data_IF_644099348750
#
_entry.id   IF_644099348750
#
_cell.length_a   1.000
_cell.length_b   1.000
_cell.length_c   1.000
_cell.angle_alpha   90.00
_cell.angle_beta   90.00
_cell.angle_gamma   90.00
#
_symmetry.space_group_name_H-M   'P 1'
#
loop_
_entity.id
_entity.type
_entity.pdbx_description
1 polymer ?
#
# COMPACT_ATOMS: atom_id res chain seq x y z
N UNK A 1 16.74 -47.11 -14.99
CA UNK A 1 15.47 -45.57 -15.71
C UNK A 1 14.58 -45.31 -14.63
N UNK A 2 14.40 -46.32 -13.31
CA UNK A 2 12.81 -46.08 -12.86
C UNK A 2 13.25 -44.40 -11.69
N UNK A 3 14.21 -44.61 -11.57
CA UNK A 3 14.27 -43.42 -10.35
C UNK A 3 14.44 -42.29 -11.29
N UNK A 4 14.91 -42.28 -12.47
CA UNK A 4 14.38 -40.87 -13.44
C UNK A 4 13.24 -40.41 -13.63
N UNK A 5 12.48 -41.34 -13.47
CA UNK A 5 10.66 -41.41 -13.43
C UNK A 5 9.97 -40.68 -12.42
N UNK A 6 10.66 -41.38 -11.08
CA UNK A 6 10.04 -40.67 -10.21
C UNK A 6 10.84 -39.38 -9.97
N UNK A 7 11.92 -38.73 -10.14
CA UNK A 7 12.42 -37.48 -10.17
C UNK A 7 11.46 -36.66 -11.01
N UNK A 8 11.47 -36.72 -12.02
CA UNK A 8 10.48 -36.32 -13.34
C UNK A 8 9.09 -36.17 -13.01
N UNK A 9 8.62 -36.74 -11.88
CA UNK A 9 7.20 -36.59 -11.36
C UNK A 9 7.31 -35.92 -10.15
N UNK A 10 8.23 -36.02 -9.16
CA UNK A 10 8.27 -35.16 -8.52
C UNK A 10 8.46 -33.38 -8.92
N UNK A 11 9.33 -33.67 -10.03
CA UNK A 11 9.73 -32.51 -10.47
C UNK A 11 8.83 -31.17 -11.05
N UNK A 12 7.43 -32.22 -11.77
CA UNK A 12 6.14 -31.78 -12.47
C UNK A 12 5.17 -31.32 -11.40
N UNK A 13 5.41 -32.37 -10.48
CA UNK A 13 4.03 -32.24 -9.55
C UNK A 13 4.69 -30.80 -8.55
N UNK A 14 5.92 -30.71 -7.91
CA UNK A 14 6.19 -29.17 -7.55
C UNK A 14 5.88 -27.81 -8.63
N UNK A 15 6.05 -28.16 -9.92
CA UNK A 15 5.51 -26.78 -10.92
C UNK A 15 4.23 -26.81 -10.71
N UNK A 16 3.10 -27.97 -10.66
CA UNK A 16 2.14 -28.25 -11.09
C UNK A 16 1.65 -27.10 -9.46
N UNK A 17 2.14 -27.55 -8.16
CA UNK A 17 1.78 -27.02 -6.81
C UNK A 17 1.97 -25.79 -7.03
N UNK A 18 3.17 -25.05 -7.58
CA UNK A 18 3.15 -23.62 -7.84
C UNK A 18 2.14 -22.43 -8.55
N UNK A 19 1.66 -23.13 -9.73
CA UNK A 19 0.47 -22.48 -10.39
C UNK A 19 -0.79 -22.28 -9.68
N UNK A 20 -0.67 -22.99 -8.30
CA UNK A 20 -2.16 -22.92 -7.24
C UNK A 20 -2.01 -21.56 -6.61
N UNK A 21 -1.39 -21.05 -6.45
CA UNK A 21 -1.58 -19.68 -5.59
C UNK A 21 -1.33 -18.27 -6.43
N UNK A 22 -2.95 -19.07 -6.86
CA UNK A 22 -3.57 -17.44 -7.58
C UNK A 22 -3.94 -16.79 -6.46
N UNK A 23 -3.77 -16.29 -5.13
CA UNK A 23 -4.45 -15.66 -4.17
C UNK A 23 -3.87 -15.01 -3.02
N UNK A 24 -2.58 -15.09 -2.91
CA UNK A 24 -1.53 -13.97 -2.16
C UNK A 24 -1.03 -13.44 -3.05
N UNK A 25 -0.97 -12.22 -2.27
CA UNK A 25 -0.79 -10.47 -2.58
C UNK A 25 1.34 -10.84 -1.98
N UNK A 26 2.30 -11.53 -3.43
CA UNK A 26 3.51 -11.55 -2.96
C UNK A 26 4.02 -10.12 -3.25
N UNK A 27 4.58 -9.42 -1.98
CA UNK A 27 5.55 -8.43 -1.92
C UNK A 27 7.13 -8.73 -2.13
N UNK A 28 7.64 -8.19 -2.93
CA UNK A 28 9.17 -7.67 -2.86
C UNK A 28 9.60 -7.29 -1.22
N UNK A 29 10.59 -7.44 -0.94
CA UNK A 29 11.48 -6.72 0.57
C UNK A 29 11.11 -5.23 0.27
N UNK A 30 11.33 -4.36 -0.89
CA UNK A 30 11.63 -3.13 -1.35
C UNK A 30 9.80 -2.54 -1.41
N UNK A 31 8.75 -2.87 -1.79
CA UNK A 31 7.26 -3.21 -1.71
C UNK A 31 7.18 -3.12 -0.14
N UNK A 32 7.51 -4.00 0.18
CA UNK A 32 7.28 -3.91 1.62
C UNK A 32 8.00 -2.78 2.57
N UNK A 33 9.31 -1.99 2.90
CA UNK A 33 9.68 -0.99 2.93
C UNK A 33 8.68 0.26 2.28
N UNK A 34 8.52 0.43 0.98
CA UNK A 34 7.74 1.76 0.47
C UNK A 34 6.51 1.49 1.20
N UNK A 35 6.08 0.42 1.15
CA UNK A 35 4.61 0.45 1.82
C UNK A 35 4.54 0.64 3.40
N UNK A 36 6.19 0.18 4.05
CA UNK A 36 5.69 0.79 5.61
C UNK A 36 5.64 2.13 5.97
N UNK A 37 6.92 3.15 4.98
CA UNK A 37 6.76 4.07 4.91
C UNK A 37 5.75 4.83 4.39
N UNK A 38 5.18 4.75 3.79
CA UNK A 38 3.78 5.22 3.31
C UNK A 38 2.72 4.91 3.96
N UNK A 39 2.22 3.94 5.07
CA UNK A 39 1.16 3.47 6.00
C UNK A 39 1.91 4.29 7.66
N UNK A 40 3.13 4.36 7.59
CA UNK A 40 3.16 5.75 8.62
C UNK A 40 3.04 7.25 8.06
N UNK A 41 2.95 7.26 6.85
CA UNK A 41 2.74 8.88 6.54
C UNK A 41 1.70 8.79 6.85
N UNK A 42 0.95 8.09 6.40
CA UNK A 42 -0.53 7.72 6.44
C UNK A 42 -1.19 8.06 7.91
N UNK A 43 -0.80 7.42 8.53
CA UNK A 43 -0.94 7.30 10.10
C UNK A 43 -0.95 9.08 10.60
N UNK A 44 0.48 9.60 10.42
CA UNK A 44 0.16 10.64 10.91
C UNK A 44 -0.68 11.67 10.17
N UNK A 45 -0.99 11.53 9.03
CA UNK A 45 -1.60 12.51 8.18
C UNK A 45 -3.47 12.54 8.67
N UNK A 46 -3.33 11.15 9.22
CA UNK A 46 -4.99 11.04 9.63
C UNK A 46 -5.53 11.49 11.07
N UNK A 47 -4.18 11.12 11.78
CA UNK A 47 -3.65 11.84 13.39
C UNK A 47 -4.11 13.51 13.01
N UNK A 48 -3.55 13.77 12.53
CA UNK A 48 -3.67 15.36 12.25
C UNK A 48 -5.16 15.90 11.33
N UNK A 49 -5.15 15.26 10.92
CA UNK A 49 -6.75 15.66 10.09
C UNK A 49 -7.72 15.48 11.04
N UNK A 50 -7.92 14.16 11.69
CA UNK A 50 -8.39 14.23 13.00
C UNK A 50 -8.86 15.41 14.09
N UNK A 51 -7.61 15.40 14.67
CA UNK A 51 -7.25 16.58 15.80
C UNK A 51 -7.47 18.38 14.32
N UNK A 52 -7.18 18.31 13.38
CA UNK A 52 -8.01 19.16 12.58
C UNK A 52 -9.32 19.68 12.51
N UNK A 53 -10.27 18.61 12.03
CA UNK A 53 -11.76 18.11 12.14
C UNK A 53 -12.73 18.36 13.54
N UNK A 54 -11.88 17.62 14.39
CA UNK A 54 -12.61 17.62 16.07
C UNK A 54 -12.16 19.34 16.32
N UNK A 55 -11.20 19.96 16.08
CA UNK A 55 -10.71 21.25 17.07
C UNK A 55 -11.95 22.28 17.14
N UNK A 56 -13.14 22.38 16.46
CA UNK A 56 -14.05 23.15 16.59
C UNK A 56 -15.77 22.36 16.01
N UNK A 57 -15.56 21.28 16.24
CA UNK A 57 -16.76 20.10 15.99
C UNK A 57 -17.76 19.40 17.23
N UNK A 58 -18.58 20.47 17.68
CA UNK A 58 -18.91 19.94 18.90
C UNK A 58 -19.71 18.43 18.37
N UNK A 59 -19.70 17.28 18.58
CA UNK A 59 -20.53 16.05 18.00
C UNK A 59 -19.64 15.00 17.14
N UNK A 60 -20.57 13.92 16.47
CA UNK A 60 -19.51 12.74 15.83
C UNK A 60 -18.53 13.43 14.84
N UNK A 61 -17.10 13.23 14.46
CA UNK A 61 -16.46 13.24 13.35
C UNK A 61 -15.88 12.33 12.80
N UNK A 62 -16.47 11.90 11.68
CA UNK A 62 -16.66 10.62 10.65
C UNK A 62 -15.92 11.12 8.94
N UNK A 63 -14.73 10.59 9.02
CA UNK A 63 -13.99 10.62 7.76
C UNK A 63 -13.21 9.54 7.08
N UNK A 64 -12.91 9.48 6.06
CA UNK A 64 -11.78 8.29 5.82
C UNK A 64 -10.49 9.45 5.26
N UNK A 65 -9.79 9.39 6.11
CA UNK A 65 -8.56 10.00 5.97
C UNK A 65 -7.42 9.23 4.91
N UNK A 66 -7.52 7.74 4.60
CA UNK A 66 -6.71 7.50 3.50
C UNK A 66 -7.45 7.71 2.45
N UNK A 67 -8.71 8.14 2.04
CA UNK A 67 -9.34 8.54 0.92
C UNK A 67 -9.21 9.95 0.60
N UNK A 68 -8.99 10.99 1.64
CA UNK A 68 -8.69 12.34 1.26
C UNK A 68 -7.13 12.30 0.93
N UNK A 69 -6.10 11.70 1.63
CA UNK A 69 -4.77 11.31 1.66
C UNK A 69 -4.57 10.81 0.05
N UNK A 70 -4.70 10.02 -0.02
CA UNK A 70 -5.22 9.69 -1.86
C UNK A 70 -5.13 10.64 -2.93
N UNK A 71 -6.66 11.38 -2.96
CA UNK A 71 -6.63 12.21 -3.54
C UNK A 71 -5.97 13.54 -3.84
N UNK A 72 -4.77 13.73 -2.42
CA UNK A 72 -4.14 14.54 -2.47
C UNK A 72 -2.52 14.28 -2.79
N UNK A 73 -2.10 12.84 -2.67
CA UNK A 73 -1.17 12.37 -3.20
C UNK A 73 -1.44 12.71 -4.89
N UNK A 74 -2.45 12.44 -5.21
CA UNK A 74 -2.57 12.40 -6.86
C UNK A 74 -2.61 13.73 -7.35
N UNK A 75 -2.99 14.62 -6.62
CA UNK A 75 -2.48 16.09 -6.38
C UNK A 75 -0.98 16.51 -7.02
N UNK A 76 -0.61 15.93 -5.71
CA UNK A 76 0.82 16.28 -5.43
C UNK A 76 1.75 15.33 -6.89
N UNK A 77 1.51 14.83 -7.78
CA UNK A 77 1.97 13.90 -8.88
C UNK A 77 2.14 15.00 -9.62
N UNK A 78 0.72 16.23 -10.17
CA UNK A 78 0.96 17.72 -11.07
C UNK A 78 1.78 18.26 -9.82
N UNK A 79 1.66 18.61 -9.01
CA UNK A 79 2.38 20.21 -8.90
C UNK A 79 3.80 20.33 -8.70
N UNK A 80 4.10 21.20 -8.38
CA UNK A 80 5.53 21.78 -8.86
C UNK A 80 5.98 22.40 -7.67
N UNK A 81 7.28 23.09 -7.15
CA UNK A 81 7.70 24.04 -6.45
C UNK A 81 6.76 23.74 -5.20
N UNK A 82 7.09 24.85 -4.86
CA UNK A 82 6.53 25.13 -3.38
C UNK A 82 5.02 24.45 -3.23
N UNK A 83 4.22 24.10 -3.85
CA UNK A 83 2.78 23.57 -4.12
C UNK A 83 3.46 21.88 -3.38
N UNK A 84 4.02 21.41 -4.66
CA UNK A 84 4.48 19.95 -4.38
C UNK A 84 5.38 19.79 -3.08
N UNK A 85 6.03 20.56 -2.53
CA UNK A 85 6.67 20.69 -1.15
C UNK A 85 6.25 20.69 -0.07
N UNK A 86 4.73 21.54 -0.18
CA UNK A 86 3.46 21.81 0.68
C UNK A 86 2.89 20.08 0.90
N UNK A 87 2.62 20.05 0.13
CA UNK A 87 1.53 19.08 0.52
C UNK A 87 2.65 17.40 0.44
N UNK A 88 3.48 17.62 -0.31
CA UNK A 88 4.61 15.81 0.07
C UNK A 88 4.84 16.16 1.90
N UNK A 89 5.17 17.43 2.28
CA UNK A 89 5.35 17.43 4.08
C UNK A 89 4.09 17.13 4.72
N UNK A 90 2.63 17.84 4.33
CA UNK A 90 1.75 17.30 5.32
C UNK A 90 0.95 15.61 4.96
N UNK A 91 1.44 15.07 3.42
CA UNK A 91 0.99 13.55 3.30
C UNK A 91 1.82 12.74 3.96
N UNK A 92 3.15 13.44 4.80
CA UNK A 92 4.31 12.78 5.22
C UNK A 92 4.91 11.54 4.33
N UNK A 93 5.14 12.30 2.76
CA UNK A 93 5.47 10.66 1.28
C UNK A 93 7.22 10.92 1.70
N UNK A 94 7.44 9.90 1.14
CA UNK A 94 9.15 9.59 0.83
C UNK A 94 9.77 10.48 -0.37
N UNK A 95 10.96 11.16 -0.31
CA UNK A 95 11.46 12.30 -0.74
C UNK A 95 11.50 11.58 -2.24
N UNK A 96 11.38 9.94 -2.38
CA UNK A 96 11.74 9.93 -3.59
C UNK A 96 10.12 9.62 -3.96
N UNK A 97 9.63 10.20 -5.62
CA UNK A 97 8.60 10.22 -5.83
C UNK A 97 8.21 8.12 -6.56
N UNK A 98 9.36 7.72 -6.88
CA UNK A 98 9.21 6.06 -7.43
C UNK A 98 8.66 5.25 -6.09
N UNK A 99 9.30 5.52 -4.69
CA UNK A 99 8.94 5.19 -3.11
C UNK A 99 7.18 5.48 -2.85
N UNK A 100 7.02 6.40 -3.54
CA UNK A 100 5.68 7.00 -3.13
C UNK A 100 4.49 6.04 -4.45
N UNK A 101 4.93 6.07 -5.19
CA UNK A 101 4.29 4.91 -6.37
C UNK A 101 4.31 3.75 -6.04
N UNK A 102 5.07 2.74 -5.47
CA UNK A 102 5.47 1.49 -4.91
C UNK A 102 4.53 1.30 -3.90
N UNK A 103 4.86 2.33 -2.60
CA UNK A 103 3.85 2.00 -1.43
C UNK A 103 2.50 2.11 -1.41
N UNK A 104 2.18 3.28 -2.48
CA UNK A 104 0.30 3.19 -2.89
C UNK A 104 -0.17 2.17 -3.55
N UNK A 105 1.04 1.58 -4.63
CA UNK A 105 0.37 0.58 -5.56
C UNK A 105 0.52 -0.81 -4.27
N UNK A 106 1.41 -1.52 -3.64
CA UNK A 106 1.35 -1.87 -2.46
C UNK A 106 0.34 -2.39 -1.34
N UNK A 107 -0.20 -0.83 -1.00
CA UNK A 107 -0.99 -0.39 -0.21
C UNK A 107 -2.86 -0.24 -0.79
N UNK A 108 -2.54 -0.60 -1.73
CA UNK A 108 -4.11 -0.70 -2.79
C UNK A 108 -4.39 -1.99 -3.00
N UNK A 109 -2.89 -2.41 -3.45
CA UNK A 109 -3.22 -4.29 -3.09
C UNK A 109 -4.02 -5.16 -2.19
N UNK A 110 -3.19 -4.57 -1.22
CA UNK A 110 -3.21 -5.24 0.07
C UNK A 110 -4.89 -4.51 0.65
N UNK A 111 -5.38 -3.28 0.20
CA UNK A 111 -6.73 -3.28 0.60
C UNK A 111 -7.58 -3.98 -0.42
N UNK A 112 -7.34 -4.24 -1.05
CA UNK A 112 -8.47 -4.88 -2.46
C UNK A 112 -8.28 -6.58 -1.76
N UNK A 113 -7.12 -6.93 -1.06
CA UNK A 113 -7.09 -8.39 -1.11
C UNK A 113 -8.51 -9.16 -0.44
N UNK A 114 -8.71 -10.18 -1.13
CA UNK A 114 -10.03 -10.86 -1.19
C UNK A 114 -10.12 -11.19 0.64
N UNK A 115 -9.09 -11.48 1.11
CA UNK A 115 -9.03 -12.28 2.41
C UNK A 115 -9.28 -11.02 3.14
N UNK A 116 -9.46 -9.54 3.18
CA UNK A 116 -9.96 -8.66 3.76
C UNK A 116 -11.31 -8.39 3.29
N UNK A 117 -11.98 -8.98 2.74
CA UNK A 117 -13.18 -8.76 2.64
C UNK A 117 -14.25 -10.19 3.09
N UNK A 118 -13.40 -11.00 3.74
CA UNK A 118 -14.01 -12.05 4.37
C UNK A 118 -14.55 -11.55 6.39
N UNK A 119 -14.04 -10.30 6.43
CA UNK A 119 -14.36 -9.87 7.69
C UNK A 119 -15.71 -8.66 7.69
#
# INVERSE_FOLDING_TARGET
MLVSNIVLLFSVLCALVTMATSGTVELSKDEVAALETVTQGTNKFAISLYRALSRNQAGNVFVSPLSVQMVLALAYTGAKGSTADEVAKVLSLPDKLDNTYSGYNALIRILQDPVLKLA
#
